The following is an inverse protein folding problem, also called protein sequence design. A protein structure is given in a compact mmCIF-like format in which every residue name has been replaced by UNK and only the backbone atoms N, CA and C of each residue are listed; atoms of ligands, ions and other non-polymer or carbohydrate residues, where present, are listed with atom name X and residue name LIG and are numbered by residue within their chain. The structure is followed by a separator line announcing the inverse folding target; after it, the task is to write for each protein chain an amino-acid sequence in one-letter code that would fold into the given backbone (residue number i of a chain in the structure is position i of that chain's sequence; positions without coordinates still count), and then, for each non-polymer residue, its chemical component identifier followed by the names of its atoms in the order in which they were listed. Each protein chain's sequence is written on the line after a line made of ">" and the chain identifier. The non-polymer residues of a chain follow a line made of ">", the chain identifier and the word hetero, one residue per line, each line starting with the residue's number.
data_IF_702444893744
#
_entry.id   IF_702444893744
#
_cell.length_a   1.000
_cell.length_b   1.000
_cell.length_c   1.000
_cell.angle_alpha   90.00
_cell.angle_beta   90.00
_cell.angle_gamma   90.00
#
_symmetry.space_group_name_H-M   'P 1'
#
loop_
_entity.id
_entity.type
_entity.pdbx_description
1 polymer ?
#
# COMPACT_ATOMS: atom_id res chain seq x y z
N UNK A 1 19.54 -4.44 -9.22
CA UNK A 1 19.18 -3.00 -8.79
C UNK A 1 18.86 -2.82 -7.24
N UNK A 2 19.98 -2.30 -6.74
CA UNK A 2 20.52 -2.07 -5.57
C UNK A 2 19.76 -0.77 -4.71
N UNK A 3 18.96 -0.89 -4.02
CA UNK A 3 18.06 0.14 -3.14
C UNK A 3 17.30 -0.72 -1.92
N UNK A 4 16.16 0.50 -1.82
CA UNK A 4 14.92 0.12 -0.50
C UNK A 4 14.27 -0.62 -1.34
N UNK A 5 13.79 -1.87 -0.89
CA UNK A 5 12.63 -1.96 -1.46
C UNK A 5 11.17 -2.00 0.08
N UNK A 6 10.42 -0.94 -0.48
CA UNK A 6 8.87 -1.30 0.98
C UNK A 6 7.79 -1.75 0.26
N UNK A 7 7.42 -2.76 0.96
CA UNK A 7 6.33 -3.67 1.06
C UNK A 7 4.95 -3.35 2.15
N UNK A 8 4.40 -2.74 1.14
CA UNK A 8 2.77 -1.75 1.66
C UNK A 8 2.77 -0.25 1.17
N UNK A 9 1.68 -0.07 0.41
CA UNK A 9 1.96 1.11 -0.21
C UNK A 9 0.58 2.03 0.59
N UNK A 10 0.66 1.76 2.12
CA UNK A 10 -0.08 2.26 2.90
C UNK A 10 0.28 4.16 3.25
N UNK A 11 -0.28 4.45 4.55
CA UNK A 11 0.44 5.40 4.82
C UNK A 11 2.12 5.28 5.87
N UNK A 12 2.15 4.20 6.34
CA UNK A 12 3.23 4.05 6.83
C UNK A 12 4.64 4.04 5.71
N UNK A 13 4.35 3.04 4.54
CA UNK A 13 5.30 2.73 3.55
C UNK A 13 5.41 4.26 2.66
N UNK A 14 4.74 5.02 2.39
CA UNK A 14 4.27 6.41 1.79
C UNK A 14 5.45 7.37 3.14
N UNK A 15 4.92 7.42 4.31
CA UNK A 15 6.03 8.36 5.07
C UNK A 15 7.21 7.92 5.23
N UNK A 16 7.77 6.12 4.95
CA UNK A 16 8.47 5.80 5.11
C UNK A 16 9.71 6.54 3.74
N UNK A 17 9.22 6.16 2.91
CA UNK A 17 9.87 6.69 1.51
C UNK A 17 9.62 8.32 1.24
N UNK A 18 9.04 8.70 1.62
CA UNK A 18 9.02 10.37 2.04
C UNK A 18 10.36 10.81 2.32
N UNK A 19 10.35 10.41 3.91
CA UNK A 19 11.31 10.49 4.90
C UNK A 19 13.03 10.05 4.48
N UNK A 20 12.75 8.65 3.78
CA UNK A 20 14.33 8.46 3.49
C UNK A 20 14.55 9.43 1.74
N UNK A 21 14.27 10.25 0.99
CA UNK A 21 14.70 11.01 0.60
C UNK A 21 14.55 12.29 1.17
N UNK A 22 13.82 13.05 1.87
CA UNK A 22 13.97 14.18 2.94
C UNK A 22 15.94 13.99 3.74
N UNK A 23 15.80 13.03 4.04
CA UNK A 23 16.97 12.60 4.53
C UNK A 23 18.39 12.56 3.74
N UNK A 24 17.97 12.28 2.42
CA UNK A 24 19.04 12.99 1.47
C UNK A 24 19.60 11.14 1.09
N UNK A 25 18.84 10.10 1.28
CA UNK A 25 19.11 8.79 0.73
C UNK A 25 18.80 9.04 -0.81
N UNK A 26 20.43 8.54 -1.55
CA UNK A 26 20.43 8.87 -2.72
C UNK A 26 19.64 7.70 -3.46
N UNK A 27 19.99 6.28 -2.74
CA UNK A 27 19.70 4.96 -3.75
C UNK A 27 18.19 5.04 -4.33
N UNK A 28 17.98 3.60 -4.69
CA UNK A 28 16.82 3.44 -5.65
C UNK A 28 15.80 3.08 -4.34
N UNK A 29 14.61 3.70 -4.35
CA UNK A 29 13.36 3.85 -3.70
C UNK A 29 12.50 2.60 -4.54
N UNK A 30 11.92 1.93 -3.87
CA UNK A 30 10.80 1.33 -4.55
C UNK A 30 9.66 0.94 -3.84
N UNK A 31 8.18 1.83 -4.03
CA UNK A 31 6.99 1.23 -2.65
C UNK A 31 5.94 0.67 -3.44
N UNK A 32 5.53 -0.66 -2.97
CA UNK A 32 5.08 -1.70 -3.83
C UNK A 32 3.85 -2.07 -3.06
N UNK A 33 2.64 -1.77 -3.64
CA UNK A 33 1.08 -1.97 -2.81
C UNK A 33 0.52 -3.26 -3.96
N UNK A 34 0.13 -3.83 -2.74
CA UNK A 34 -1.02 -4.67 -3.70
C UNK A 34 -2.76 -4.28 -4.21
N UNK A 35 -3.46 -2.69 -3.59
CA UNK A 35 -4.29 -2.40 -4.10
C UNK A 35 -3.64 -1.37 -5.13
N UNK A 36 -4.39 -1.27 -6.45
CA UNK A 36 -4.43 -0.23 -7.70
C UNK A 36 -3.79 1.31 -7.02
N UNK A 37 -4.73 2.16 -6.06
CA UNK A 37 -4.54 3.04 -5.47
C UNK A 37 -3.33 3.45 -5.22
N UNK A 38 -2.58 4.64 -5.69
CA UNK A 38 -1.57 5.29 -4.88
C UNK A 38 -1.93 5.42 -3.82
N UNK A 39 -0.62 5.47 -2.33
CA UNK A 39 -0.91 5.87 -0.91
C UNK A 39 -2.42 6.82 -0.49
N UNK A 40 -3.07 6.55 0.20
CA UNK A 40 -4.01 7.52 0.88
C UNK A 40 -4.40 7.37 1.91
N UNK A 41 -5.69 8.15 2.78
CA UNK A 41 -5.95 7.72 4.16
C UNK A 41 -6.90 7.19 4.29
N UNK A 42 -7.40 6.25 4.96
CA UNK A 42 -8.39 4.97 5.04
C UNK A 42 -9.23 5.74 6.28
N UNK A 43 -9.27 6.28 7.42
CA UNK A 43 -10.02 7.09 7.88
C UNK A 43 -11.30 7.78 6.93
N UNK A 44 -11.23 8.71 5.92
CA UNK A 44 -12.56 9.41 5.38
C UNK A 44 -13.39 7.93 4.45
N UNK A 45 -12.86 6.69 4.21
CA UNK A 45 -13.90 5.72 3.62
C UNK A 45 -15.13 5.54 4.44
N UNK A 46 -15.09 5.53 5.39
CA UNK A 46 -15.75 5.42 6.36
C UNK A 46 -17.24 6.55 6.94
N UNK A 47 -16.84 7.49 6.62
CA UNK A 47 -17.23 8.69 6.47
C UNK A 47 -17.41 9.81 5.51
N UNK A 48 -16.54 10.85 5.05
CA UNK A 48 -16.72 11.85 4.14
C UNK A 48 -17.04 11.05 2.57
N UNK A 49 -16.05 9.92 2.28
CA UNK A 49 -15.82 9.51 1.13
C UNK A 49 -17.18 8.56 0.85
N UNK A 50 -17.33 7.56 1.69
CA UNK A 50 -18.61 7.16 1.78
C UNK A 50 -20.38 7.97 1.29
N UNK A 51 -19.63 9.23 2.00
CA UNK A 51 -20.48 10.19 1.78
C UNK A 51 -20.94 10.96 0.83
N UNK A 52 -20.28 10.40 -0.30
CA UNK A 52 -19.47 11.52 -1.28
C UNK A 52 -19.26 13.04 -1.40
N UNK A 53 -18.71 13.30 -0.39
CA UNK A 53 -18.30 14.46 0.78
C UNK A 53 -16.59 14.69 0.81
N UNK A 54 -16.64 14.15 -0.32
CA UNK A 54 -14.80 14.03 -0.27
C UNK A 54 -14.40 13.37 -1.57
N UNK A 55 -13.64 13.80 -2.80
CA UNK A 55 -13.41 13.27 -4.13
C UNK A 55 -12.05 12.14 -3.85
N UNK A 56 -11.84 11.73 -4.82
CA UNK A 56 -10.43 10.70 -4.28
C UNK A 56 -9.47 11.30 -4.21
N UNK A 57 -8.96 12.39 -5.44
CA UNK A 57 -8.02 12.66 -5.18
C UNK A 57 -7.42 13.42 -3.28
N UNK A 58 -8.56 13.65 -2.85
CA UNK A 58 -8.29 14.56 -1.37
C UNK A 58 -8.09 13.05 -0.33
N UNK A 59 -8.07 11.96 -0.83
CA UNK A 59 -8.09 10.96 0.08
C UNK A 59 -6.60 10.66 0.08
N UNK A 60 -5.92 10.80 -1.47
CA UNK A 60 -3.87 10.49 -1.78
C UNK A 60 -3.66 11.36 -0.23
N UNK A 61 -2.73 10.66 0.17
CA UNK A 61 -1.61 11.57 0.93
C UNK A 61 -0.47 12.01 0.66
N UNK A 62 -0.55 11.97 -1.16
CA UNK A 62 0.25 12.50 -1.77
C UNK A 62 -0.12 12.48 -3.18
N UNK A 63 -0.23 13.55 -4.20
CA UNK A 63 0.04 13.53 -5.42
C UNK A 63 0.87 12.46 -6.00
N UNK A 64 0.22 12.01 -7.45
CA UNK A 64 1.22 10.75 -7.99
C UNK A 64 2.75 11.49 -8.37
N UNK A 65 2.46 12.64 -8.64
CA UNK A 65 3.67 13.56 -9.33
C UNK A 65 4.59 13.46 -8.16
N UNK A 66 4.37 13.41 -7.07
CA UNK A 66 5.54 13.86 -5.91
C UNK A 66 6.16 12.72 -5.79
N UNK A 67 5.82 11.14 -6.32
CA UNK A 67 6.25 9.88 -6.23
C UNK A 67 7.74 10.09 -7.28
N UNK A 68 7.09 10.43 -8.34
CA UNK A 68 7.85 10.86 -9.72
C UNK A 68 9.05 12.01 -9.67
N UNK A 69 8.87 12.98 -9.04
CA UNK A 69 9.50 13.63 -8.68
C UNK A 69 10.85 13.94 -7.77
N UNK A 70 10.08 13.36 -6.47
CA UNK A 70 11.29 12.25 -5.78
C UNK A 70 12.08 11.01 -6.13
N UNK A 71 11.95 10.35 -7.25
CA UNK A 71 12.52 9.46 -8.01
C UNK A 71 12.15 8.20 -7.06
N UNK A 72 10.65 7.91 -6.58
CA UNK A 72 10.25 7.09 -5.87
C UNK A 72 9.00 5.95 -6.96
N UNK A 73 9.65 4.56 -7.49
CA UNK A 73 9.27 4.17 -7.91
C UNK A 73 7.66 3.26 -7.24
N UNK A 74 6.78 3.55 -7.59
CA UNK A 74 5.39 2.91 -7.20
C UNK A 74 5.29 1.37 -7.93
N UNK A 75 5.28 0.77 -7.66
CA UNK A 75 4.99 -0.64 -8.32
C UNK A 75 3.12 -1.05 -7.57
N UNK A 76 2.20 -0.20 -7.87
CA UNK A 76 0.97 -0.73 -7.70
C UNK A 76 0.15 -1.73 -7.87
N UNK A 77 -1.11 -2.80 -7.47
CA UNK A 77 -1.36 -3.65 -7.88
C UNK A 77 -0.80 -5.26 -7.63
N UNK A 78 0.82 -4.91 -6.93
CA UNK A 78 0.94 -6.07 -7.20
C UNK A 78 1.70 -6.80 -5.76
N UNK A 79 1.39 -7.86 -5.66
CA UNK A 79 1.22 -8.87 -4.34
C UNK A 79 2.42 -9.68 -4.36
N UNK A 80 3.19 -9.36 -3.44
CA UNK A 80 4.81 -9.91 -3.17
C UNK A 80 4.20 -11.35 -2.41
N UNK A 81 4.99 -12.07 -3.25
CA UNK A 81 4.81 -13.34 -3.32
C UNK A 81 5.41 -14.22 -1.46
N UNK A 82 6.85 -14.08 -1.96
CA UNK A 82 8.02 -14.43 -1.19
C UNK A 82 8.83 -13.51 -0.98
N UNK A 83 9.81 -13.52 0.20
CA UNK A 83 11.09 -13.24 1.24
C UNK A 83 11.94 -13.97 1.10
N UNK A 84 13.11 -13.85 0.58
CA UNK A 84 14.30 -14.75 0.92
C UNK A 84 15.02 -14.08 1.22
N UNK A 85 15.61 -13.73 2.64
CA UNK A 85 16.43 -12.78 3.19
C UNK A 85 17.90 -13.57 3.10
N UNK A 86 18.12 -14.88 2.65
CA UNK A 86 19.38 -15.24 2.22
C UNK A 86 19.91 -14.55 1.49
N UNK A 87 19.10 -14.14 0.18
CA UNK A 87 19.64 -13.92 -0.85
C UNK A 87 19.60 -12.39 -1.52
N UNK A 88 18.62 -12.02 0.11
CA UNK A 88 18.22 -10.46 -0.13
C UNK A 88 17.18 -10.08 -1.04
N UNK A 89 16.45 -10.88 -1.22
CA UNK A 89 15.52 -10.97 -2.95
C UNK A 89 13.60 -11.23 -2.25
N UNK A 90 12.87 -10.54 -3.40
CA UNK A 90 11.35 -10.48 -2.98
C UNK A 90 11.12 -11.43 -4.43
N UNK A 91 10.22 -12.15 -4.48
CA UNK A 91 9.77 -12.76 -5.52
C UNK A 91 7.91 -11.94 -5.57
N UNK A 92 7.53 -12.14 -6.78
CA UNK A 92 6.38 -11.22 -7.57
C UNK A 92 5.91 -12.22 -8.84
N UNK A 93 4.91 -12.74 -9.10
CA UNK A 93 4.45 -13.81 -9.94
C UNK A 93 6.14 -14.05 -10.97
N UNK A 94 6.55 -14.68 -10.08
CA UNK A 94 7.66 -15.51 -10.68
C UNK A 94 9.47 -14.48 -10.99
N UNK A 95 8.72 -13.25 -10.75
CA UNK A 95 10.09 -12.43 -10.73
C UNK A 95 10.82 -12.23 -9.57
N UNK A 96 11.98 -12.38 -9.84
CA UNK A 96 12.80 -11.87 -8.64
C UNK A 96 13.66 -10.75 -8.74
N UNK A 97 13.29 -9.98 -7.18
CA UNK A 97 13.75 -8.46 -7.57
C UNK A 97 14.68 -8.48 -6.04
N UNK A 98 16.00 -8.22 -6.45
CA UNK A 98 17.11 -8.25 -5.60
C UNK A 98 16.63 -6.29 -4.29
N UNK A 99 17.50 -6.81 -2.97
CA UNK A 99 17.16 -5.38 -2.25
C UNK A 99 18.46 -5.35 -1.53
N UNK A 100 18.44 -3.96 -1.12
CA UNK A 100 19.66 -3.74 0.14
C UNK A 100 18.84 -3.35 1.11
N UNK A 101 17.92 -3.09 1.02
CA UNK A 101 17.50 -2.66 2.01
C UNK A 101 16.13 -3.50 2.03
N UNK A 102 15.21 -3.90 2.72
CA UNK A 102 13.51 -4.09 3.24
C UNK A 102 12.75 -3.90 4.13
N UNK A 103 11.68 -3.05 4.05
CA UNK A 103 11.14 -2.06 4.88
C UNK A 103 9.73 -3.43 4.34
N UNK A 104 9.27 -3.58 5.25
CA UNK A 104 7.79 -4.06 5.42
C UNK A 104 6.45 -3.05 6.46
N UNK A 105 6.17 -2.59 5.76
CA UNK A 105 4.53 -1.77 6.22
C UNK A 105 3.71 -2.35 5.75
N UNK A 106 3.31 -3.77 5.50
CA UNK A 106 2.31 -4.50 4.94
C UNK A 106 0.87 -4.25 5.56
N UNK A 107 0.64 -3.70 6.88
CA UNK A 107 -0.46 -2.97 7.52
C UNK A 107 -1.51 -4.42 8.28
N UNK A 108 -2.69 -4.09 8.37
CA UNK A 108 -3.49 -5.47 9.06
C UNK A 108 -4.92 -5.50 8.02
N UNK A 109 -5.21 -6.55 8.58
CA UNK A 109 -6.65 -6.83 7.49
C UNK A 109 -8.17 -6.77 8.46
N UNK A 110 -8.91 -6.47 8.42
CA UNK A 110 -10.16 -6.73 8.83
C UNK A 110 -10.61 -7.89 9.78
N UNK A 111 -10.71 -8.23 10.40
CA UNK A 111 -11.94 -9.15 11.86
C UNK A 111 -12.87 -9.69 11.12
N UNK A 112 -13.30 -10.50 10.23
CA UNK A 112 -14.99 -10.73 9.46
C UNK A 112 -15.45 -11.83 10.71
N UNK A 113 -17.08 -11.12 10.74
CA UNK A 113 -17.99 -12.03 11.26
C UNK A 113 -17.92 -13.36 11.33
N UNK A 114 -17.85 -14.70 11.88
CA UNK A 114 -18.22 -16.08 11.29
C UNK A 114 -19.44 -15.86 10.70
N UNK A 115 -19.68 -16.58 10.23
CA UNK A 115 -20.36 -17.26 8.82
C UNK A 115 -21.62 -17.58 10.06
N UNK A 116 -22.01 -18.09 11.81
CA UNK A 116 -22.38 -18.73 12.80
C UNK A 116 -23.05 -17.58 13.13
N UNK A 117 -22.88 -16.20 13.40
CA UNK A 117 -23.00 -15.34 13.53
C UNK A 117 -23.65 -13.89 12.51
N UNK A 118 -24.10 -14.18 11.47
CA UNK A 118 -24.47 -13.79 10.31
C UNK A 118 -22.96 -12.99 9.15
N UNK A 119 -21.91 -13.36 9.35
CA UNK A 119 -20.95 -12.77 8.56
C UNK A 119 -20.75 -12.86 7.24
N UNK A 120 -21.73 -14.13 6.90
CA UNK A 120 -22.05 -14.73 5.53
C UNK A 120 -23.19 -14.49 4.83
N UNK A 121 -23.76 -13.40 5.76
CA UNK A 121 -25.22 -12.79 5.16
C UNK A 121 -24.83 -12.00 4.09
N UNK A 122 -25.78 -12.28 3.03
CA UNK A 122 -26.07 -11.25 1.61
C UNK A 122 -26.04 -9.63 2.29
N UNK A 123 -25.30 -8.27 2.42
CA UNK A 123 -25.73 -7.11 2.75
C UNK A 123 -24.62 -6.97 3.78
N UNK A 124 -23.92 -8.08 4.34
CA UNK A 124 -22.83 -7.66 5.41
C UNK A 124 -21.38 -7.63 5.02
N UNK A 125 -21.00 -6.60 4.96
CA UNK A 125 -19.84 -6.24 3.94
C UNK A 125 -18.51 -5.59 5.31
N UNK A 126 -17.51 -5.72 4.92
CA UNK A 126 -16.43 -5.39 5.36
C UNK A 126 -15.50 -4.14 4.97
N UNK A 127 -15.26 -2.97 5.62
CA UNK A 127 -14.72 -1.49 5.42
C UNK A 127 -13.60 -1.73 5.39
N UNK A 128 -12.20 -2.06 4.67
CA UNK A 128 -10.88 -1.24 4.69
C UNK A 128 -10.13 -0.88 3.63
N UNK A 129 -10.47 -0.81 2.73
CA UNK A 129 -10.17 -0.47 1.74
C UNK A 129 -10.95 0.55 0.68
N UNK A 130 -10.00 1.10 -0.49
CA UNK A 130 -11.08 1.79 -1.51
C UNK A 130 -11.84 1.01 -2.22
N UNK A 131 -11.72 -0.62 -2.17
CA UNK A 131 -12.98 -0.68 -3.34
C UNK A 131 -14.06 -1.47 -2.61
N UNK A 132 -13.76 -1.84 -1.04
CA UNK A 132 -14.52 -1.70 0.05
C UNK A 132 -15.43 -1.06 -0.22
N UNK A 133 -15.20 0.68 0.15
CA UNK A 133 -15.79 1.99 0.32
C UNK A 133 -16.52 2.76 -1.24
N UNK A 134 -16.11 1.90 -2.47
CA UNK A 134 -16.94 1.93 -4.03
C UNK A 134 -17.53 0.90 -4.22
N UNK A 135 -17.78 -0.29 -3.26
CA UNK A 135 -18.60 -1.36 -3.60
C UNK A 135 -20.40 -1.32 -3.14
#
# INVERSE_FOLDING_TARGET
>A
MSGTIIIGAGQAGSAAAAKLRNLGYEGDIMLIGAETAPPYQRPPLSKKYILGEMELERLYLRPIEFYETKNITLRLGTKVDAICTATKSISIQGESLSYDHLILTTGSRPRRLPATIGGALNGVYSMRDLADADA
#
